data_IF_862789416257
#
_entry.id   IF_862789416257
#
_cell.length_a   1.000
_cell.length_b   1.000
_cell.length_c   1.000
_cell.angle_alpha   90.00
_cell.angle_beta   90.00
_cell.angle_gamma   90.00
#
_symmetry.space_group_name_H-M   'P 1'
#
loop_
_entity.id
_entity.type
_entity.pdbx_description
1 polymer ?
#
# COMPACT_ATOMS: atom_id res chain seq x y z
N UNK A 1 -10.30 4.78 7.00
CA UNK A 1 -11.36 4.87 7.84
C UNK A 1 -11.53 3.72 8.45
N UNK A 2 -12.88 3.67 9.17
CA UNK A 2 -13.12 2.65 9.77
C UNK A 2 -14.89 3.18 10.31
N UNK A 3 -16.01 2.38 9.76
CA UNK A 3 -17.54 2.71 10.34
C UNK A 3 -17.72 4.16 10.39
N UNK A 4 -17.55 4.31 8.99
CA UNK A 4 -17.90 5.99 8.10
C UNK A 4 -17.07 7.22 9.01
N UNK A 5 -16.10 6.58 10.32
CA UNK A 5 -15.45 7.30 10.48
C UNK A 5 -13.61 7.87 9.81
N UNK A 6 -13.21 8.91 10.01
CA UNK A 6 -11.41 9.31 10.06
C UNK A 6 -10.56 8.65 10.93
N UNK A 7 -9.93 7.70 11.32
CA UNK A 7 -9.10 7.16 12.50
C UNK A 7 -7.87 7.64 12.13
N UNK A 8 -6.97 7.61 10.89
CA UNK A 8 -5.96 8.33 10.67
C UNK A 8 -5.98 9.06 8.91
N UNK A 9 -5.36 10.28 8.83
CA UNK A 9 -4.83 11.16 7.58
C UNK A 9 -3.34 11.35 7.46
N UNK A 10 -2.96 11.27 6.11
CA UNK A 10 -1.39 11.63 6.01
C UNK A 10 -1.45 12.32 4.46
N UNK A 11 -0.42 13.56 4.51
CA UNK A 11 -0.13 13.81 3.08
C UNK A 11 1.38 13.02 3.06
N UNK A 12 2.04 12.07 3.54
CA UNK A 12 3.48 11.64 3.43
C UNK A 12 3.45 11.03 1.88
N UNK A 13 4.58 11.16 1.53
CA UNK A 13 4.93 10.31 0.14
C UNK A 13 5.20 8.88 0.04
N UNK A 14 5.07 8.66 -1.03
CA UNK A 14 5.17 6.83 -1.09
C UNK A 14 4.08 5.79 0.15
N UNK A 15 5.54 5.09 0.62
CA UNK A 15 4.78 3.80 1.42
C UNK A 15 4.96 4.80 3.06
N UNK A 16 5.43 5.15 2.94
CA UNK A 16 5.25 6.30 4.54
C UNK A 16 4.57 6.21 5.38
N UNK A 17 3.44 6.64 4.62
CA UNK A 17 1.78 6.99 5.49
C UNK A 17 1.31 5.51 5.68
N UNK A 18 1.14 4.61 4.33
CA UNK A 18 1.03 3.02 5.03
C UNK A 18 1.37 2.56 6.20
N UNK A 19 3.34 3.08 6.43
CA UNK A 19 3.96 2.47 6.84
C UNK A 19 3.38 2.99 9.16
N UNK A 20 3.29 4.22 8.65
CA UNK A 20 3.22 5.06 9.92
C UNK A 20 1.82 4.54 10.66
N UNK A 21 0.91 4.57 9.56
CA UNK A 21 -0.61 3.85 9.70
C UNK A 21 -0.74 2.13 10.66
N UNK A 22 0.19 1.58 10.18
CA UNK A 22 0.28 0.25 10.63
C UNK A 22 1.37 0.54 11.97
N UNK A 23 2.10 1.44 12.00
CA UNK A 23 2.99 1.73 13.43
C UNK A 23 2.30 1.96 14.36
N UNK A 24 0.93 3.14 14.40
CA UNK A 24 0.24 4.34 14.97
C UNK A 24 -0.89 2.58 15.37
N UNK A 25 -1.49 2.18 14.46
CA UNK A 25 -2.73 1.98 14.97
C UNK A 25 -3.07 0.12 14.59
N UNK A 26 -1.67 -0.15 14.37
CA UNK A 26 -1.84 -1.83 14.39
C UNK A 26 -3.05 -2.79 13.96
N UNK A 27 -3.93 -3.71 14.59
CA UNK A 27 -4.87 -4.10 14.82
C UNK A 27 -6.36 -3.39 14.75
N UNK A 28 -6.16 -1.46 14.87
CA UNK A 28 -7.06 -0.94 14.80
C UNK A 28 -7.76 -0.82 13.23
N UNK A 29 -6.44 -0.73 12.38
CA UNK A 29 -6.74 -1.35 10.81
C UNK A 29 -7.40 -1.88 10.48
N UNK A 30 -7.66 -3.19 10.97
CA UNK A 30 -8.34 -4.78 10.42
C UNK A 30 -10.36 -4.04 10.09
N UNK A 31 -10.23 -4.44 8.91
CA UNK A 31 -11.41 -4.35 8.39
C UNK A 31 -11.70 -2.66 8.33
N UNK A 32 -10.75 -2.05 8.00
CA UNK A 32 -10.71 -0.46 7.46
C UNK A 32 -10.84 -0.40 6.16
N UNK A 33 -11.55 0.95 5.66
CA UNK A 33 -11.09 1.15 4.59
C UNK A 33 -10.25 2.28 3.98
N UNK A 34 -9.16 1.56 3.26
CA UNK A 34 -8.03 2.79 2.77
C UNK A 34 -8.68 3.73 1.60
N UNK A 35 -7.58 5.25 1.34
CA UNK A 35 -7.88 5.59 0.20
C UNK A 35 -6.54 5.98 0.03
N UNK A 36 -5.60 5.68 -1.41
CA UNK A 36 -4.67 6.20 -1.47
C UNK A 36 -4.31 6.56 -2.98
N UNK A 37 -3.62 8.06 -3.36
CA UNK A 37 -3.73 8.16 -4.62
C UNK A 37 -2.87 7.61 -5.61
N UNK A 38 -2.12 6.83 -4.91
CA UNK A 38 -1.16 6.08 -6.16
C UNK A 38 -0.69 4.21 -5.03
N UNK A 39 -1.78 3.21 -5.83
CA UNK A 39 -1.06 2.32 -4.93
C UNK A 39 -0.27 1.22 -5.78
N UNK A 40 0.79 1.16 -5.29
CA UNK A 40 1.62 0.07 -6.07
C UNK A 40 0.89 -1.28 -5.24
N UNK A 41 1.72 -2.34 -5.80
CA UNK A 41 1.93 -3.73 -5.70
C UNK A 41 2.52 -3.33 -4.25
N UNK A 42 3.65 -2.54 -3.21
CA UNK A 42 4.05 -2.32 -1.92
C UNK A 42 2.87 -1.74 -1.05
N UNK A 43 2.26 -0.63 -1.64
CA UNK A 43 0.92 -0.18 -0.44
C UNK A 43 -0.08 -1.32 -0.64
N UNK A 44 -0.60 -1.96 -1.33
CA UNK A 44 -1.23 -3.57 -1.60
C UNK A 44 -0.68 -4.50 -0.73
N UNK A 45 0.58 -4.70 -0.09
CA UNK A 45 0.73 -5.40 0.38
C UNK A 45 0.74 -5.26 1.68
N UNK A 46 1.21 -3.91 2.21
CA UNK A 46 0.16 -3.19 2.93
C UNK A 46 -0.89 -3.20 3.77
N UNK A 47 -1.72 -2.96 2.69
CA UNK A 47 -3.02 -3.19 2.78
C UNK A 47 -3.21 -4.58 3.03
N UNK A 48 -2.77 -5.78 2.66
CA UNK A 48 -3.06 -6.88 2.92
C UNK A 48 -2.77 -7.02 4.55
N UNK A 49 -1.17 -6.75 4.81
CA UNK A 49 -1.10 -6.96 6.28
C UNK A 49 -1.67 -6.08 7.11
N UNK A 50 -2.52 -5.57 6.71
CA UNK A 50 -3.26 -4.81 7.93
C UNK A 50 -4.40 -4.88 8.00
N UNK A 51 -5.14 -6.24 6.86
CA UNK A 51 -6.20 -7.13 6.58
C UNK A 51 -7.24 -5.69 6.50
N UNK A 52 -6.97 -4.62 5.73
CA UNK A 52 -7.86 -4.18 5.06
C UNK A 52 -9.36 -4.86 4.64
N UNK A 53 -10.31 -3.78 4.72
CA UNK A 53 -11.68 -4.75 4.43
C UNK A 53 -11.49 -3.83 2.76
N UNK A 54 -11.27 -2.67 2.53
CA UNK A 54 -11.30 -2.54 1.19
C UNK A 54 -10.34 -1.06 0.70
N UNK A 55 -10.29 -1.11 -0.89
CA UNK A 55 -8.94 0.23 -0.70
C UNK A 55 -9.84 1.28 -2.13
N UNK A 56 -9.72 2.22 -2.12
CA UNK A 56 -9.94 3.22 -3.08
C UNK A 56 -8.30 3.73 -3.96
N UNK A 57 -7.94 4.03 -5.14
CA UNK A 57 -6.82 4.00 -5.64
C UNK A 57 -7.11 5.09 -6.69
N UNK A 58 -6.76 6.07 -6.73
CA UNK A 58 -6.91 7.04 -8.08
C UNK A 58 -5.84 6.64 -8.85
N UNK A 59 -4.91 5.84 -8.53
CA UNK A 59 -4.21 5.15 -9.56
C UNK A 59 -3.60 3.89 -8.97
N UNK A 60 -3.53 2.82 -9.52
CA UNK A 60 -3.02 1.29 -9.26
C UNK A 60 -2.51 0.72 -10.24
N UNK A 61 -1.38 0.03 -9.61
CA UNK A 61 -0.68 -0.89 -11.06
C UNK A 61 -0.89 -2.55 -11.07
N UNK A 62 -0.98 -3.03 -12.16
CA UNK A 62 -1.66 -4.26 -12.52
C UNK A 62 -1.29 -5.18 -11.00
N UNK A 63 0.07 -5.00 -10.91
CA UNK A 63 0.01 -6.06 -9.69
C UNK A 63 0.03 -5.30 -8.40
N UNK A 64 -0.71 -3.95 -8.03
CA UNK A 64 -1.30 -3.36 -6.94
C UNK A 64 -2.78 -4.71 -7.13
N UNK A 65 -3.08 -4.48 -8.06
CA UNK A 65 -4.86 -5.40 -8.47
C UNK A 65 -4.76 -6.37 -8.18
N UNK A 66 -3.76 -7.21 -8.82
CA UNK A 66 -3.39 -8.57 -8.15
C UNK A 66 -2.85 -9.18 -7.11
N UNK A 67 -2.41 -7.65 -5.82
CA UNK A 67 -2.45 -8.31 -4.63
C UNK A 67 -3.62 -8.36 -4.34
N UNK A 68 -4.50 -7.29 -4.43
CA UNK A 68 -5.30 -6.86 -3.89
C UNK A 68 -6.84 -7.95 -3.80
N UNK A 69 -6.56 -8.30 -4.92
CA UNK A 69 -7.28 -9.58 -5.56
C UNK A 69 -7.23 -10.63 -4.86
N UNK A 70 -5.98 -11.26 -4.84
CA UNK A 70 -5.10 -12.78 -4.05
C UNK A 70 -5.28 -13.07 -2.77
N UNK A 71 -5.65 -11.37 -2.33
CA UNK A 71 -5.92 -11.44 -0.51
C UNK A 71 -7.52 -11.03 -0.28
N UNK A 72 -8.17 -10.97 -0.90
CA UNK A 72 -9.98 -11.21 -1.00
C UNK A 72 -10.02 -9.74 -0.27
N UNK A 73 -9.32 -8.24 -1.33
CA UNK A 73 -9.70 -6.82 -0.90
C UNK A 73 -10.30 -6.26 -1.66
N UNK A 74 -11.30 -5.51 -1.27
CA UNK A 74 -12.25 -5.25 -2.04
C UNK A 74 -11.78 -3.71 -2.85
N UNK A 75 -11.74 -3.74 -3.68
CA UNK A 75 -11.12 -2.02 -4.54
C UNK A 75 -12.27 -1.38 -5.45
N UNK A 76 -11.88 -0.05 -5.78
CA UNK A 76 -12.26 0.31 -6.34
C UNK A 76 -11.29 1.89 -7.02
N UNK A 77 -10.82 2.12 -8.22
CA UNK A 77 -9.98 2.71 -9.30
C UNK A 77 -10.78 3.83 -10.00
N UNK A 78 -9.71 5.03 -10.15
CA UNK A 78 -10.07 5.45 -11.33
C UNK A 78 -9.34 4.90 -12.21
N UNK A 79 -8.04 5.06 -12.36
CA UNK A 79 -7.04 4.44 -13.38
C UNK A 79 -5.84 3.14 -13.03
N UNK A 80 -5.72 2.70 -14.14
CA UNK A 80 -4.61 1.16 -13.95
C UNK A 80 -3.71 1.74 -15.17
N UNK A 81 -2.45 1.43 -14.49
CA UNK A 81 -1.36 1.31 -14.85
C UNK A 81 -0.41 0.11 -14.68
N UNK A 82 0.52 -0.42 -15.86
CA UNK A 82 1.76 -1.42 -15.67
C UNK A 82 2.21 -1.32 -14.96
N UNK A 83 3.09 -0.23 -14.28
CA UNK A 83 4.00 -0.34 -13.43
C UNK A 83 3.91 1.41 -12.42
N UNK A 84 3.58 1.71 -11.14
CA UNK A 84 4.05 2.73 -10.54
C UNK A 84 5.86 2.74 -10.86
N UNK A 85 6.09 4.14 -11.64
CA UNK A 85 7.23 4.92 -11.60
C UNK A 85 7.77 5.23 -10.15
N UNK A 86 9.23 6.29 -10.50
CA UNK A 86 9.30 6.81 -9.27
C UNK A 86 9.36 8.35 -9.61
N UNK A 87 9.69 9.16 -8.97
CA UNK A 87 9.32 10.51 -9.04
C UNK A 87 9.44 11.07 -9.81
N UNK A 88 11.26 10.58 -10.79
CA UNK A 88 11.48 11.74 -12.08
C UNK A 88 10.95 10.74 -13.19
N UNK A 89 9.75 9.66 -13.03
CA UNK A 89 9.40 8.97 -14.30
C UNK A 89 10.40 8.50 -14.86
N UNK A 90 11.80 8.26 -14.54
CA UNK A 90 12.47 7.60 -15.59
C UNK A 90 13.08 5.75 -14.73
N UNK A 91 12.63 5.64 -13.81
CA UNK A 91 12.46 3.75 -13.72
C UNK A 91 10.84 3.70 -12.57
N UNK A 92 10.91 1.98 -12.66
CA UNK A 92 10.07 1.94 -11.62
C UNK A 92 10.02 2.55 -10.11
N UNK A 93 9.23 2.72 -9.70
CA UNK A 93 9.28 2.64 -8.37
C UNK A 93 9.93 2.19 -7.54
N UNK A 94 11.38 2.60 -6.45
CA UNK A 94 12.17 1.43 -6.00
C UNK A 94 11.17 0.19 -4.73
N UNK A 95 10.04 0.74 -4.47
CA UNK A 95 9.05 0.09 -3.21
C UNK A 95 8.33 -0.69 -3.91
N UNK A 96 8.54 -0.43 -5.42
CA UNK A 96 7.08 -1.23 -6.49
C UNK A 96 8.48 -2.52 -6.53
N UNK A 97 9.23 -2.41 -6.74
CA UNK A 97 10.76 -3.29 -7.34
C UNK A 97 10.84 -3.98 -6.28
N UNK A 98 11.09 -3.24 -5.03
CA UNK A 98 11.63 -4.56 -3.86
C UNK A 98 10.08 -5.12 -3.42
N UNK A 99 8.86 -4.66 -4.18
CA UNK A 99 7.34 -5.49 -3.54
C UNK A 99 7.32 -6.73 -4.33
N UNK A 100 8.06 -6.54 -5.94
CA UNK A 100 8.10 -7.77 -6.71
C UNK A 100 8.29 -9.21 -6.05
N UNK A 101 9.75 -9.52 -5.15
CA UNK A 101 9.84 -10.48 -4.83
C UNK A 101 9.45 -10.93 -3.52
N UNK A 102 8.13 -10.51 -3.04
CA UNK A 102 7.48 -10.60 -1.88
C UNK A 102 5.84 -11.32 -2.45
N UNK A 103 5.57 -12.75 -1.83
CA UNK A 103 4.61 -12.62 -1.58
C UNK A 103 3.25 -12.65 -0.76
N UNK A 104 4.27 -12.38 0.39
CA UNK A 104 3.40 -12.86 1.84
C UNK A 104 3.45 -11.46 2.36
N UNK A 105 2.66 -10.98 2.59
CA UNK A 105 2.58 -9.29 3.60
C UNK A 105 3.19 -9.19 4.32
N UNK A 106 3.38 -9.75 5.30
CA UNK A 106 3.87 -10.03 6.70
C UNK A 106 5.38 -9.55 6.14
N UNK A 107 6.07 -10.79 5.15
CA UNK A 107 7.65 -10.35 5.30
C UNK A 107 8.15 -8.82 4.12
N UNK A 108 6.68 -8.81 3.18
CA UNK A 108 6.60 -7.90 2.57
C UNK A 108 6.57 -6.36 3.76
N UNK A 109 6.28 -6.22 4.74
CA UNK A 109 5.89 -5.25 5.57
C UNK A 109 7.69 -4.81 6.17
N UNK A 110 7.82 -6.41 7.05
CA UNK A 110 9.13 -5.91 7.54
C UNK A 110 10.34 -5.81 6.49
N UNK A 111 10.09 -6.12 5.17
CA UNK A 111 11.94 -5.52 4.63
C UNK A 111 11.46 -4.08 4.14
N UNK A 112 9.95 -3.95 3.82
CA UNK A 112 9.66 -2.34 3.23
C UNK A 112 10.19 -1.58 4.55
N UNK A 113 9.79 -1.95 5.66
CA UNK A 113 10.14 -1.36 7.17
C UNK A 113 11.40 -0.71 6.86
N UNK A 114 12.32 -1.82 6.70
CA UNK A 114 13.71 -2.37 7.48
C UNK A 114 13.91 -0.83 6.23
N UNK A 115 13.94 -1.32 4.98
CA UNK A 115 14.27 -0.50 3.29
C UNK A 115 14.25 1.14 3.86
N UNK A 116 12.86 1.60 4.71
CA UNK A 116 13.06 2.77 5.09
C UNK A 116 14.03 3.27 6.18
N UNK A 117 13.94 2.27 6.95
CA UNK A 117 15.21 3.00 8.35
C UNK A 117 16.68 3.28 8.23
N UNK A 118 16.54 1.90 6.82
CA UNK A 118 18.72 2.08 6.63
C UNK A 118 18.75 3.27 5.37
N UNK A 119 17.54 4.19 5.01
CA UNK A 119 17.98 5.42 4.36
C UNK A 119 17.68 6.42 4.32
N UNK A 120 17.16 6.81 5.94
CA UNK A 120 17.29 8.08 7.01
C UNK A 120 18.92 7.74 7.51
#
# INVERSE_FOLDING_TARGET
MKRGKVILETESHGIIGPLQAIDRLGEELMESSVADKIVGRAVALLCAYSKAFSVFAVTISKEGMRVLEDNNIFYEIENCVPNILDYKRADVCPFEKLAAGFANPREAYEKLKSFINSTN
#
